data_IF_159349571260
#
_entry.id   IF_159349571260
#
_cell.length_a   1.000
_cell.length_b   1.000
_cell.length_c   1.000
_cell.angle_alpha   90.00
_cell.angle_beta   90.00
_cell.angle_gamma   90.00
#
_symmetry.space_group_name_H-M   'P 1'
#
loop_
_entity.id
_entity.type
_entity.pdbx_description
1 polymer ?
#
# COMPACT_ATOMS: atom_id res chain seq x y z
N UNK A 1 -25.68 15.33 -34.63
CA UNK A 1 -24.76 14.78 -34.04
C UNK A 1 -23.57 16.34 -33.26
N UNK A 2 -24.00 16.93 -32.81
CA UNK A 2 -23.63 18.34 -32.06
C UNK A 2 -21.84 17.69 -32.43
N UNK A 3 -20.78 18.41 -32.95
CA UNK A 3 -19.60 18.57 -32.48
C UNK A 3 -19.54 19.56 -31.28
N UNK A 4 -18.91 18.23 -29.74
CA UNK A 4 -18.70 18.71 -28.73
C UNK A 4 -17.28 20.02 -28.81
N UNK A 5 -17.15 21.08 -29.25
CA UNK A 5 -16.00 21.78 -29.62
C UNK A 5 -15.78 22.20 -27.99
N UNK A 6 -14.70 21.16 -27.20
CA UNK A 6 -14.37 21.86 -26.03
C UNK A 6 -13.24 22.89 -25.82
N UNK A 7 -14.19 24.13 -26.23
CA UNK A 7 -13.25 25.22 -25.62
C UNK A 7 -12.25 24.79 -24.68
N UNK A 8 -10.98 24.89 -24.37
CA UNK A 8 -10.18 25.07 -23.11
C UNK A 8 -11.02 26.57 -22.09
N UNK A 9 -11.54 26.27 -21.40
CA UNK A 9 -11.42 27.30 -20.19
C UNK A 9 -10.54 28.13 -19.89
N UNK A 10 -10.31 29.45 -19.83
CA UNK A 10 -9.18 30.11 -19.48
C UNK A 10 -9.36 30.41 -18.12
N UNK A 11 -8.59 30.47 -17.20
CA UNK A 11 -7.90 31.32 -15.93
C UNK A 11 -8.88 32.26 -15.34
N UNK A 12 -9.27 32.91 -16.40
CA UNK A 12 -9.92 34.35 -15.72
C UNK A 12 -11.08 34.10 -15.54
N UNK A 13 -11.68 32.86 -16.90
CA UNK A 13 -13.13 32.76 -16.64
C UNK A 13 -13.66 31.48 -15.45
N UNK A 14 -12.17 31.10 -14.99
CA UNK A 14 -12.69 29.83 -13.45
C UNK A 14 -12.64 30.99 -12.51
N UNK A 15 -11.81 32.25 -12.52
CA UNK A 15 -11.73 33.04 -11.54
C UNK A 15 -12.94 33.89 -11.28
N UNK A 16 -13.45 34.52 -11.90
CA UNK A 16 -14.70 35.33 -11.95
C UNK A 16 -15.57 34.20 -11.60
N UNK A 17 -16.25 33.05 -12.57
CA UNK A 17 -17.24 31.72 -11.76
C UNK A 17 -16.87 31.67 -10.24
N UNK A 18 -15.14 31.78 -9.78
CA UNK A 18 -15.12 31.79 -8.20
C UNK A 18 -15.63 32.59 -7.26
N UNK A 19 -15.44 34.25 -8.16
CA UNK A 19 -15.69 35.31 -7.73
C UNK A 19 -17.22 35.60 -7.57
N UNK A 20 -17.73 35.05 -8.23
CA UNK A 20 -19.37 35.33 -8.24
C UNK A 20 -19.75 34.27 -7.54
N UNK A 21 -19.45 33.01 -7.41
CA UNK A 21 -19.39 32.08 -5.78
C UNK A 21 -19.33 33.24 -4.24
N UNK A 22 -17.94 33.37 -4.06
CA UNK A 22 -17.72 33.97 -2.98
C UNK A 22 -18.36 35.20 -3.08
N UNK A 23 -18.89 35.52 -3.85
CA UNK A 23 -19.42 37.23 -3.45
C UNK A 23 -21.18 36.64 -3.13
N UNK A 24 -21.41 35.80 -3.23
CA UNK A 24 -22.81 34.80 -3.01
C UNK A 24 -22.77 34.52 -1.69
N UNK A 25 -21.64 33.73 -1.46
CA UNK A 25 -21.37 32.76 -0.16
C UNK A 25 -20.37 33.20 1.06
N UNK A 26 -19.92 34.40 0.48
CA UNK A 26 -18.82 35.33 1.27
C UNK A 26 -17.65 34.11 1.73
N UNK A 27 -17.51 32.67 0.91
CA UNK A 27 -16.40 31.81 1.19
C UNK A 27 -15.67 31.20 -1.10
N UNK A 28 -14.89 30.70 -0.56
CA UNK A 28 -14.44 29.58 -1.42
C UNK A 28 -14.89 28.06 -0.65
N UNK A 29 -15.81 27.83 0.02
CA UNK A 29 -16.57 26.58 0.30
C UNK A 29 -17.29 25.61 -0.80
N UNK A 30 -16.83 25.91 -1.64
CA UNK A 30 -17.47 25.29 -2.86
C UNK A 30 -17.77 23.80 -3.11
N UNK A 31 -18.84 23.01 -3.04
CA UNK A 31 -19.55 21.90 -2.74
C UNK A 31 -18.78 20.98 -3.99
N UNK A 32 -18.44 19.72 -3.87
CA UNK A 32 -17.20 19.04 -4.99
C UNK A 32 -18.11 18.81 -6.09
N UNK A 33 -19.22 18.88 -6.47
CA UNK A 33 -20.08 18.72 -7.14
C UNK A 33 -21.04 19.60 -7.77
N UNK A 34 -20.80 20.88 -7.17
CA UNK A 34 -21.37 22.09 -7.61
C UNK A 34 -21.11 22.50 -8.94
N UNK A 35 -21.72 23.09 -9.94
CA UNK A 35 -21.75 23.46 -10.99
C UNK A 35 -22.55 24.76 -11.37
N UNK A 36 -21.49 25.81 -11.90
CA UNK A 36 -22.20 26.87 -12.18
C UNK A 36 -23.99 27.06 -13.56
N UNK A 37 -24.76 28.08 -13.65
CA UNK A 37 -25.60 27.84 -14.84
C UNK A 37 -24.94 27.58 -16.13
N UNK A 38 -24.00 28.16 -16.48
CA UNK A 38 -23.20 27.98 -17.71
C UNK A 38 -22.44 26.92 -17.65
N UNK A 39 -22.73 25.50 -16.38
CA UNK A 39 -21.72 24.21 -16.67
C UNK A 39 -20.97 24.14 -16.44
N UNK A 40 -20.25 25.34 -15.66
CA UNK A 40 -18.94 25.32 -15.21
C UNK A 40 -18.68 24.23 -13.83
N UNK A 41 -18.27 23.31 -14.09
CA UNK A 41 -17.56 22.59 -12.42
C UNK A 41 -16.67 22.95 -11.58
N UNK A 42 -17.33 24.25 -11.19
CA UNK A 42 -16.75 24.84 -10.34
C UNK A 42 -15.85 24.52 -9.40
N UNK A 43 -16.63 23.40 -8.28
CA UNK A 43 -16.37 22.66 -7.60
C UNK A 43 -15.12 21.66 -7.78
N UNK A 44 -14.67 21.36 -8.46
CA UNK A 44 -13.65 20.12 -8.63
C UNK A 44 -12.66 21.33 -9.33
N UNK A 45 -12.70 22.06 -9.76
CA UNK A 45 -11.71 23.29 -10.57
C UNK A 45 -11.11 23.32 -9.16
N UNK A 46 -11.88 24.01 -8.06
CA UNK A 46 -11.54 24.51 -6.65
C UNK A 46 -10.75 23.44 -5.95
N UNK A 47 -11.37 22.46 -6.21
CA UNK A 47 -10.76 21.10 -5.35
C UNK A 47 -9.07 20.78 -6.15
N UNK A 48 -9.23 21.30 -7.83
CA UNK A 48 -7.59 21.08 -8.49
C UNK A 48 -6.84 22.27 -7.66
N UNK A 49 -7.13 23.22 -7.58
CA UNK A 49 -6.47 24.29 -7.09
C UNK A 49 -5.74 24.10 -5.58
N UNK A 50 -6.64 23.33 -5.03
CA UNK A 50 -5.87 23.07 -3.70
C UNK A 50 -5.28 22.08 -3.69
N UNK A 51 -5.22 21.15 -4.41
CA UNK A 51 -4.17 19.97 -4.85
C UNK A 51 -2.89 20.54 -5.61
N UNK A 52 -3.00 21.33 -6.43
CA UNK A 52 -2.09 21.99 -7.01
C UNK A 52 -0.83 22.70 -5.88
N UNK A 53 -1.31 23.82 -5.42
CA UNK A 53 -1.17 24.59 -4.15
C UNK A 53 -0.87 23.45 -2.44
N UNK A 54 -1.34 22.41 -2.64
CA UNK A 54 -0.95 21.48 -1.14
C UNK A 54 0.14 20.38 -1.98
N UNK A 55 0.80 20.22 -3.07
CA UNK A 55 1.54 19.94 -3.67
C UNK A 55 1.23 18.09 -3.96
N UNK A 56 -0.22 17.87 -4.27
CA UNK A 56 -0.62 16.43 -4.51
C UNK A 56 -0.67 15.76 -5.95
N UNK A 57 -0.69 16.96 -6.96
CA UNK A 57 -0.58 16.45 -8.06
C UNK A 57 0.52 17.79 -8.66
N UNK A 58 1.61 17.10 -9.35
CA UNK A 58 2.71 17.77 -9.87
C UNK A 58 3.22 19.36 -10.49
N UNK A 59 2.14 19.44 -10.62
CA UNK A 59 1.53 21.24 -11.21
C UNK A 59 1.76 22.00 -9.99
N UNK A 60 2.88 22.87 -9.67
CA UNK A 60 2.16 24.21 -8.94
C UNK A 60 1.49 25.36 -9.85
N UNK A 61 0.70 26.14 -8.85
CA UNK A 61 -0.37 27.29 -8.98
C UNK A 61 0.72 27.97 -8.19
N UNK A 62 1.24 29.16 -9.58
CA UNK A 62 1.65 30.79 -9.29
C UNK A 62 1.55 31.44 -8.32
N UNK A 63 2.19 32.36 -8.02
CA UNK A 63 1.87 33.05 -6.72
C UNK A 63 0.54 33.97 -6.42
N UNK A 64 0.91 34.90 -7.68
CA UNK A 64 -0.12 35.70 -8.22
C UNK A 64 -1.76 34.86 -7.45
N UNK A 65 -1.81 33.83 -8.65
CA UNK A 65 -3.30 32.59 -8.54
C UNK A 65 -3.76 32.76 -7.14
N UNK A 66 -2.46 32.18 -6.29
CA UNK A 66 -2.90 31.82 -5.04
C UNK A 66 -3.84 33.03 -4.26
N UNK A 67 -2.57 34.33 -4.44
CA UNK A 67 -3.48 35.77 -3.80
C UNK A 67 -4.28 35.53 -4.22
N UNK A 68 -4.97 35.78 -5.63
CA UNK A 68 -5.63 36.18 -5.86
C UNK A 68 -6.85 35.16 -5.52
N UNK A 69 -6.71 34.09 -5.53
CA UNK A 69 -8.17 32.93 -4.64
C UNK A 69 -8.16 33.37 -3.35
N UNK A 70 -6.93 33.78 -2.62
CA UNK A 70 -7.23 33.81 -0.84
C UNK A 70 -7.94 35.52 -0.76
N UNK A 71 -7.96 36.32 -1.71
CA UNK A 71 -8.67 37.35 -1.51
C UNK A 71 -10.17 37.49 -1.53
N UNK A 72 -10.73 36.24 -2.55
CA UNK A 72 -12.01 35.80 -2.62
C UNK A 72 -12.30 34.85 -1.57
N UNK A 73 -11.60 34.46 -0.32
CA UNK A 73 -11.87 33.42 0.46
C UNK A 73 -11.40 32.07 0.73
N UNK A 74 -10.03 31.53 -0.15
CA UNK A 74 -10.21 30.55 -0.77
C UNK A 74 -9.45 29.81 0.94
N UNK A 75 -9.83 28.68 1.21
CA UNK A 75 -8.99 28.09 2.33
C UNK A 75 -8.50 27.06 1.80
N UNK A 76 -7.11 26.68 1.64
CA UNK A 76 -6.46 25.67 1.08
C UNK A 76 -6.40 24.28 1.71
N UNK A 77 -6.19 24.46 3.12
CA UNK A 77 -6.18 22.91 4.24
C UNK A 77 -7.41 22.84 4.52
N UNK A 78 -7.87 21.25 4.25
CA UNK A 78 -9.24 20.51 4.38
C UNK A 78 -9.54 20.68 5.90
N UNK A 79 -8.40 20.99 6.86
CA UNK A 79 -8.71 21.23 8.25
C UNK A 79 -9.35 22.51 9.12
N UNK A 80 -9.14 23.37 7.95
CA UNK A 80 -9.41 24.94 7.72
C UNK A 80 -10.82 24.83 7.27
N UNK A 81 -11.25 24.14 6.79
CA UNK A 81 -12.38 24.45 5.44
C UNK A 81 -13.58 24.43 6.45
N UNK A 82 -13.56 23.93 7.59
CA UNK A 82 -15.07 23.28 8.15
C UNK A 82 -14.25 23.61 9.83
N UNK A 83 -15.95 24.19 10.28
CA UNK A 83 -15.83 24.33 12.18
C UNK A 83 -15.34 22.59 12.33
N UNK A 84 -15.52 22.56 13.60
CA UNK A 84 -14.45 21.35 14.82
C UNK A 84 -16.14 20.42 14.59
N UNK A 85 -17.84 21.24 15.01
CA UNK A 85 -18.55 20.69 15.07
C UNK A 85 -19.13 20.54 13.86
N UNK A 86 -19.05 20.50 12.70
CA UNK A 86 -18.95 20.15 11.50
C UNK A 86 -18.82 19.03 10.99
N UNK A 87 -17.00 18.87 11.26
CA UNK A 87 -16.26 17.53 11.17
C UNK A 87 -17.01 16.40 12.32
N UNK A 88 -17.74 16.87 13.52
CA UNK A 88 -18.33 15.73 14.54
C UNK A 88 -19.39 15.02 14.25
N UNK A 89 -19.87 16.07 13.53
CA UNK A 89 -21.38 15.77 12.69
C UNK A 89 -21.22 14.60 11.50
N UNK A 90 -20.56 15.12 10.94
CA UNK A 90 -20.06 13.52 9.90
C UNK A 90 -19.04 12.64 10.87
N UNK A 91 -18.63 12.62 11.75
CA UNK A 91 -18.02 11.67 12.54
C UNK A 91 -18.97 11.05 13.18
N UNK A 92 -19.86 11.50 13.90
CA UNK A 92 -21.12 10.98 14.56
C UNK A 92 -22.00 10.28 12.70
N UNK A 93 -22.43 10.64 12.03
CA UNK A 93 -23.13 10.07 10.74
C UNK A 93 -22.58 8.70 10.78
N UNK A 94 -21.10 8.79 9.96
CA UNK A 94 -20.09 7.86 10.18
C UNK A 94 -19.99 6.78 10.90
N UNK A 95 -20.06 7.15 12.37
CA UNK A 95 -19.78 6.11 13.13
C UNK A 95 -21.63 5.41 13.60
N UNK A 96 -22.77 5.85 13.25
CA UNK A 96 -24.39 5.87 13.49
C UNK A 96 -23.89 4.60 11.85
N UNK A 97 -23.52 4.49 10.56
CA UNK A 97 -23.47 3.89 9.70
C UNK A 97 -22.73 2.62 9.88
N UNK A 98 -21.38 2.66 10.47
CA UNK A 98 -20.56 1.77 10.52
C UNK A 98 -19.79 1.19 12.08
N UNK A 99 -20.47 1.90 13.23
CA UNK A 99 -20.43 1.47 14.20
C UNK A 99 -18.87 2.03 14.92
N UNK A 100 -18.29 2.28 13.84
CA UNK A 100 -16.48 2.67 14.82
C UNK A 100 -16.04 3.81 14.53
N UNK A 101 -15.02 4.05 13.81
CA UNK A 101 -14.36 5.35 13.44
C UNK A 101 -12.87 4.78 12.78
N UNK A 102 -12.67 3.63 12.36
CA UNK A 102 -12.12 2.90 11.31
C UNK A 102 -12.28 3.77 9.96
N UNK A 103 -12.29 4.87 9.69
CA UNK A 103 -12.36 5.74 8.43
C UNK A 103 -11.35 5.20 7.59
N UNK A 104 -11.69 4.47 5.87
CA UNK A 104 -10.21 4.49 5.68
C UNK A 104 -10.38 5.72 4.91
N UNK A 105 -8.80 5.77 4.77
CA UNK A 105 -8.45 7.62 4.40
C UNK A 105 -8.94 7.86 3.14
N UNK A 106 -9.30 7.29 2.28
CA UNK A 106 -9.74 8.02 0.89
C UNK A 106 -11.70 8.61 0.90
N UNK A 107 -11.89 7.66 2.06
CA UNK A 107 -13.61 7.43 2.26
C UNK A 107 -13.78 9.47 2.36
N UNK A 108 -14.63 9.39 1.62
CA UNK A 108 -15.58 10.96 1.31
C UNK A 108 -17.05 10.79 1.90
N UNK A 109 -17.60 11.85 2.46
CA UNK A 109 -18.96 12.07 3.06
C UNK A 109 -19.56 12.66 2.01
N UNK A 110 -20.59 12.57 2.53
CA UNK A 110 -21.83 12.66 1.56
C UNK A 110 -22.25 13.78 1.31
N UNK A 111 -21.38 14.82 1.70
CA UNK A 111 -21.34 16.46 1.10
C UNK A 111 -19.95 16.59 0.48
N UNK A 112 -19.30 15.49 0.16
CA UNK A 112 -17.57 15.61 -0.40
C UNK A 112 -16.63 15.88 0.26
N UNK A 113 -16.72 15.64 1.62
CA UNK A 113 -15.36 16.06 2.49
C UNK A 113 -15.35 14.81 2.57
N UNK A 114 -13.47 14.84 2.42
CA UNK A 114 -12.61 13.83 2.64
C UNK A 114 -12.55 13.49 4.11
N UNK A 115 -13.61 12.88 4.96
CA UNK A 115 -13.40 12.49 6.20
C UNK A 115 -12.23 11.45 6.59
N UNK A 116 -11.89 10.47 5.74
CA UNK A 116 -11.19 9.73 5.97
C UNK A 116 -9.60 10.39 6.20
N UNK A 117 -9.29 11.39 5.22
CA UNK A 117 -8.19 12.33 5.16
C UNK A 117 -8.17 13.00 6.64
N UNK A 118 -9.27 14.10 7.19
CA UNK A 118 -9.20 14.58 8.09
C UNK A 118 -9.13 13.47 9.95
N UNK A 119 -9.64 12.73 9.24
CA UNK A 119 -9.61 11.80 10.81
C UNK A 119 -8.13 11.40 10.70
N UNK A 120 -7.20 11.02 9.40
CA UNK A 120 -5.69 10.31 9.48
C UNK A 120 -5.26 11.40 10.18
N UNK A 121 -5.48 12.93 9.70
CA UNK A 121 -4.64 14.18 10.24
C UNK A 121 -5.13 14.55 11.80
N UNK A 122 -6.43 13.86 12.60
CA UNK A 122 -6.51 13.72 13.91
C UNK A 122 -5.87 12.66 14.65
N UNK A 123 -5.22 11.74 13.94
CA UNK A 123 -4.13 10.84 14.27
C UNK A 123 -2.66 11.46 14.58
N UNK A 124 -2.25 12.25 13.55
CA UNK A 124 -1.33 12.66 13.57
C UNK A 124 -0.68 13.73 14.52
N UNK A 125 -2.26 15.00 14.83
CA UNK A 125 -2.07 16.16 16.13
C UNK A 125 -1.78 15.35 17.00
N UNK A 126 -2.95 13.84 17.66
CA UNK A 126 -2.77 13.45 18.70
C UNK A 126 -1.15 12.99 19.01
N UNK A 127 -0.79 12.26 18.18
CA UNK A 127 0.65 11.77 18.65
C UNK A 127 1.64 12.97 18.56
N UNK A 128 1.50 14.17 18.15
CA UNK A 128 2.44 15.09 18.22
C UNK A 128 2.19 16.20 19.51
N UNK A 129 1.05 15.43 20.53
CA UNK A 129 0.33 16.31 21.38
C UNK A 129 -0.15 17.84 21.12
N UNK A 130 -0.58 18.06 19.74
CA UNK A 130 -1.12 18.97 19.34
C UNK A 130 -2.38 19.12 19.14
N UNK A 131 -3.38 18.04 19.84
CA UNK A 131 -4.70 17.66 20.00
C UNK A 131 -5.11 18.54 21.13
N UNK A 132 -6.22 18.94 21.28
CA UNK A 132 -6.97 19.81 22.51
C UNK A 132 -7.51 18.75 23.37
N UNK A 133 -7.62 18.48 24.26
CA UNK A 133 -7.68 17.79 25.43
C UNK A 133 -9.60 17.61 25.10
N UNK A 134 -10.29 18.81 24.82
CA UNK A 134 -11.69 18.27 24.46
C UNK A 134 -11.66 18.02 23.01
N UNK A 135 -11.07 17.98 22.13
CA UNK A 135 -10.92 17.46 20.98
C UNK A 135 -10.62 16.01 20.83
N UNK A 136 -10.20 15.36 21.87
CA UNK A 136 -9.35 14.39 22.28
C UNK A 136 -10.73 13.34 22.97
N UNK A 137 -11.68 13.90 23.99
CA UNK A 137 -12.69 13.47 24.23
C UNK A 137 -13.76 13.63 23.65
N UNK A 138 -13.42 14.30 22.66
CA UNK A 138 -14.74 14.42 21.30
C UNK A 138 -14.85 13.25 20.63
N UNK A 139 -13.75 13.06 20.16
CA UNK A 139 -13.25 11.96 19.24
C UNK A 139 -13.46 10.66 19.85
N UNK A 140 -13.62 10.22 20.67
CA UNK A 140 -13.09 9.38 22.01
C UNK A 140 -14.55 8.54 22.33
N UNK A 141 -15.69 9.46 22.24
CA UNK A 141 -16.79 9.11 22.60
C UNK A 141 -17.45 8.03 21.44
N UNK A 142 -16.98 8.54 19.90
CA UNK A 142 -17.02 7.56 18.86
C UNK A 142 -16.06 6.50 19.04
N UNK A 143 -15.42 6.17 19.80
CA UNK A 143 -14.92 5.00 20.08
C UNK A 143 -13.56 5.10 19.51
N UNK A 144 -12.86 6.35 19.19
CA UNK A 144 -11.73 6.84 18.46
C UNK A 144 -10.61 6.11 18.73
N UNK A 145 -9.93 5.31 17.25
CA UNK A 145 -8.91 4.67 17.25
C UNK A 145 -7.45 5.32 16.96
N UNK A 146 -6.85 5.58 17.74
CA UNK A 146 -5.78 6.87 17.44
C UNK A 146 -4.39 6.34 16.87
N UNK A 147 -4.32 4.80 17.52
CA UNK A 147 -3.35 4.33 16.59
C UNK A 147 -3.90 2.25 16.42
N UNK A 148 -4.00 2.06 15.39
CA UNK A 148 -4.16 0.52 15.09
C UNK A 148 -2.44 -0.28 15.69
N UNK A 149 -1.61 0.44 15.59
CA UNK A 149 -0.51 -0.42 15.72
C UNK A 149 0.49 0.79 17.07
N UNK A 150 0.21 0.33 18.65
CA UNK A 150 1.29 0.27 19.21
C UNK A 150 2.50 -0.61 18.71
N UNK A 151 3.86 0.50 18.13
CA UNK A 151 4.75 -0.22 17.51
C UNK A 151 5.42 -1.07 18.35
N UNK A 152 5.00 -2.92 18.18
CA UNK A 152 5.85 -3.36 19.15
C UNK A 152 7.58 -3.02 18.71
N UNK A 153 7.80 -2.70 20.03
CA UNK A 153 9.31 -2.48 19.85
C UNK A 153 10.20 -3.81 19.70
N UNK A 154 11.35 -3.75 19.97
CA UNK A 154 12.65 -5.02 19.40
C UNK A 154 12.36 -5.84 20.43
N UNK A 155 11.67 -5.97 21.41
CA UNK A 155 11.63 -7.44 22.30
C UNK A 155 10.55 -8.06 21.75
N UNK A 156 9.43 -7.48 21.90
CA UNK A 156 8.17 -7.69 21.63
C UNK A 156 8.09 -8.74 20.16
N UNK A 157 9.32 -8.16 18.79
CA UNK A 157 9.07 -8.92 18.09
C UNK A 157 10.11 -9.77 17.60
N UNK A 158 11.32 -9.51 18.88
CA UNK A 158 12.29 -10.83 19.35
C UNK A 158 11.30 -12.14 19.62
N UNK A 159 10.25 -11.59 20.53
CA UNK A 159 9.42 -12.93 21.20
C UNK A 159 8.40 -13.40 20.39
N UNK A 160 7.98 -12.59 19.19
CA UNK A 160 7.51 -13.40 18.12
C UNK A 160 7.83 -14.37 17.20
N UNK A 161 8.93 -13.67 17.11
CA UNK A 161 10.36 -14.73 15.98
C UNK A 161 10.41 -16.10 16.99
N UNK A 162 11.26 -15.58 18.30
CA UNK A 162 10.75 -16.86 19.30
C UNK A 162 10.08 -18.23 19.19
N UNK A 163 9.05 -17.56 19.18
CA UNK A 163 7.53 -18.40 19.21
C UNK A 163 7.47 -18.73 18.03
N UNK A 164 7.88 -18.24 17.19
CA UNK A 164 7.98 -19.50 15.33
C UNK A 164 8.90 -20.30 15.92
N UNK A 165 10.17 -19.70 15.84
CA UNK A 165 11.23 -20.61 16.31
C UNK A 165 11.20 -22.01 17.29
N UNK A 166 10.31 -21.98 17.92
CA UNK A 166 9.49 -22.97 18.64
C UNK A 166 8.67 -23.69 18.54
N UNK A 167 8.29 -23.44 17.18
CA UNK A 167 7.23 -23.91 16.34
C UNK A 167 7.73 -24.87 14.95
N UNK A 168 9.02 -24.03 14.28
CA UNK A 168 9.68 -24.23 13.31
C UNK A 168 10.73 -24.69 13.17
N UNK A 169 11.17 -24.70 13.93
CA UNK A 169 13.04 -24.73 14.65
C UNK A 169 13.93 -23.91 13.76
N UNK A 170 13.12 -22.81 12.95
CA UNK A 170 14.35 -22.19 12.61
C UNK A 170 13.50 -20.85 12.28
N UNK A 171 14.20 -19.35 11.68
CA UNK A 171 13.46 -18.21 10.97
C UNK A 171 13.52 -17.82 9.44
N UNK A 172 13.15 -19.10 8.97
CA UNK A 172 12.86 -19.26 7.52
C UNK A 172 11.35 -18.71 7.04
N UNK A 173 10.68 -17.86 8.30
CA UNK A 173 9.35 -16.94 8.02
C UNK A 173 9.03 -16.39 6.54
N UNK A 174 8.06 -16.49 6.29
CA UNK A 174 7.67 -16.33 4.75
C UNK A 174 7.48 -14.95 4.82
N UNK A 175 7.36 -14.37 3.83
CA UNK A 175 7.64 -12.96 3.64
C UNK A 175 6.16 -12.24 4.24
N UNK A 176 5.03 -12.83 4.04
CA UNK A 176 3.83 -12.59 4.00
C UNK A 176 3.21 -13.42 5.11
N UNK A 177 3.53 -14.04 5.78
CA UNK A 177 3.54 -14.91 7.12
C UNK A 177 2.67 -13.37 7.94
N UNK A 178 1.80 -13.86 8.79
CA UNK A 178 1.12 -13.10 9.88
C UNK A 178 0.87 -13.53 11.06
N UNK A 179 1.15 -13.62 12.50
CA UNK A 179 0.69 -14.05 13.70
C UNK A 179 -1.08 -14.04 13.99
N UNK A 180 -1.30 -15.00 14.45
CA UNK A 180 -2.51 -14.95 14.98
C UNK A 180 -3.47 -13.93 15.32
N UNK A 181 -2.60 -12.67 15.80
CA UNK A 181 -2.97 -11.45 16.18
C UNK A 181 -3.04 -10.37 15.06
N UNK A 182 -2.55 -11.17 14.16
CA UNK A 182 -2.30 -9.70 12.77
C UNK A 182 -0.83 -9.54 12.01
N UNK A 183 0.03 -9.52 13.79
CA UNK A 183 1.60 -9.17 13.00
C UNK A 183 2.23 -9.71 11.82
N UNK A 184 2.90 -8.84 11.36
CA UNK A 184 3.65 -9.10 10.01
C UNK A 184 5.14 -9.66 10.23
N UNK A 185 5.27 -11.06 10.96
CA UNK A 185 6.40 -10.93 11.56
C UNK A 185 7.24 -11.96 10.61
N UNK A 186 6.73 -12.30 9.19
CA UNK A 186 7.74 -12.32 7.65
C UNK A 186 8.03 -11.06 7.22
N UNK A 187 7.18 -9.87 7.19
CA UNK A 187 7.84 -8.96 6.97
C UNK A 187 8.62 -7.88 7.81
N UNK A 188 8.77 -8.37 8.86
CA UNK A 188 9.83 -7.74 9.95
C UNK A 188 10.99 -8.49 10.02
N UNK A 189 10.96 -9.97 9.89
CA UNK A 189 12.54 -10.64 9.48
C UNK A 189 12.98 -10.27 8.26
N UNK A 190 12.33 -10.15 7.44
CA UNK A 190 12.95 -9.61 5.86
C UNK A 190 13.71 -8.05 6.38
N UNK A 191 12.92 -7.54 6.57
CA UNK A 191 13.38 -6.01 7.19
C UNK A 191 14.71 -6.89 8.00
N UNK A 192 14.75 -7.27 8.97
CA UNK A 192 16.16 -7.61 9.44
C UNK A 192 17.17 -8.24 8.86
N UNK A 193 17.16 -9.03 8.14
CA UNK A 193 17.76 -9.86 6.81
C UNK A 193 18.52 -8.57 5.98
N UNK A 194 17.52 -7.42 5.87
CA UNK A 194 18.05 -6.15 5.10
C UNK A 194 19.06 -5.37 6.16
N UNK A 195 18.83 -5.24 7.39
CA UNK A 195 19.56 -4.05 7.77
C UNK A 195 20.56 -5.35 8.42
N UNK A 196 20.93 -6.34 8.25
CA UNK A 196 22.34 -7.26 8.30
C UNK A 196 23.20 -6.70 7.58
N UNK A 197 23.11 -6.74 6.16
CA UNK A 197 23.47 -6.51 5.01
C UNK A 197 23.58 -4.86 4.77
N UNK A 198 22.97 -4.34 5.52
CA UNK A 198 23.66 -2.72 5.03
C UNK A 198 22.62 -2.12 3.70
N UNK A 199 22.08 -2.81 3.26
CA UNK A 199 20.99 -3.17 2.13
C UNK A 199 19.84 -1.94 2.17
N UNK A 200 19.71 -1.11 1.38
CA UNK A 200 18.62 0.10 0.90
C UNK A 200 18.85 0.85 1.88
N UNK A 201 19.83 1.29 2.18
CA UNK A 201 19.73 2.38 3.29
C UNK A 201 19.79 2.67 4.48
N UNK A 202 19.16 1.22 5.38
CA UNK A 202 18.54 1.00 6.53
C UNK A 202 19.48 0.82 7.56
N UNK A 203 19.41 1.36 8.60
CA UNK A 203 20.28 1.51 9.72
C UNK A 203 20.64 0.18 10.45
N UNK A 204 21.93 -0.26 10.32
CA UNK A 204 22.26 -1.82 10.83
C UNK A 204 21.90 -1.92 12.10
N UNK A 205 21.85 -3.30 12.31
CA UNK A 205 21.47 -4.32 13.27
C UNK A 205 22.57 -3.72 14.62
N UNK A 206 22.71 -3.72 15.82
CA UNK A 206 23.88 -3.84 17.01
C UNK A 206 24.34 -4.75 16.79
N UNK A 207 25.10 -5.44 17.46
CA UNK A 207 25.97 -6.95 17.94
C UNK A 207 25.04 -7.58 18.73
N UNK A 208 24.40 -6.96 19.44
CA UNK A 208 23.33 -7.81 20.76
C UNK A 208 22.06 -8.32 19.49
N UNK A 209 21.85 -7.35 18.71
CA UNK A 209 20.70 -7.60 18.63
C UNK A 209 20.86 -8.87 17.10
N UNK A 210 21.82 -8.78 16.81
CA UNK A 210 22.60 -10.02 15.42
C UNK A 210 22.62 -11.16 16.56
N UNK A 211 23.62 -11.09 17.69
CA UNK A 211 23.24 -12.47 18.55
C UNK A 211 22.12 -12.86 19.16
N UNK A 212 21.02 -11.89 19.43
CA UNK A 212 20.12 -12.40 19.84
C UNK A 212 19.39 -13.34 18.72
N UNK A 213 19.30 -12.63 17.59
CA UNK A 213 18.38 -13.72 16.32
C UNK A 213 19.13 -14.73 16.03
N UNK A 214 20.50 -15.08 15.78
CA UNK A 214 21.11 -16.20 15.69
C UNK A 214 21.14 -17.27 16.66
N UNK A 215 20.74 -16.90 18.16
CA UNK A 215 20.56 -17.79 19.09
C UNK A 215 19.09 -18.35 18.59
N UNK A 216 17.99 -17.79 18.03
CA UNK A 216 16.94 -18.31 17.17
C UNK A 216 17.19 -18.59 15.88
N UNK A 217 18.17 -19.50 15.73
CA UNK A 217 18.24 -19.94 14.03
C UNK A 217 18.20 -18.71 12.78
N UNK A 218 19.03 -17.79 13.04
CA UNK A 218 18.26 -16.64 12.16
C UNK A 218 19.32 -17.20 10.92
N UNK A 219 18.49 -17.47 10.02
CA UNK A 219 19.15 -17.27 8.39
C UNK A 219 18.94 -15.78 7.43
N UNK A 220 20.43 -15.36 7.66
CA UNK A 220 20.73 -14.40 7.00
C UNK A 220 20.68 -14.39 5.40
N UNK A 221 20.92 -15.51 5.04
CA UNK A 221 21.24 -15.49 3.62
C UNK A 221 20.44 -16.74 2.99
N UNK A 222 19.41 -16.65 2.24
CA UNK A 222 18.50 -17.55 1.60
C UNK A 222 19.04 -17.89 0.17
N UNK A 223 20.28 -17.83 -0.44
CA UNK A 223 20.55 -18.72 -1.26
C UNK A 223 20.65 -20.16 -1.55
N UNK A 224 21.42 -20.62 -0.72
CA UNK A 224 21.49 -22.24 -0.17
C UNK A 224 20.18 -22.93 0.45
N UNK A 225 19.07 -22.14 1.02
CA UNK A 225 17.64 -22.93 1.08
C UNK A 225 17.25 -22.29 -0.48
N UNK A 226 17.42 -21.65 -1.28
CA UNK A 226 16.49 -21.73 -2.62
C UNK A 226 16.95 -22.22 -3.23
N UNK A 227 18.17 -22.97 -3.37
CA UNK A 227 18.72 -24.07 -4.60
C UNK A 227 18.48 -25.33 -4.15
N UNK A 228 18.24 -25.93 -2.67
CA UNK A 228 17.96 -26.49 -2.01
C UNK A 228 16.06 -27.16 -2.32
N UNK A 229 15.76 -25.94 -1.90
CA UNK A 229 14.51 -25.80 -2.69
C UNK A 229 14.07 -26.16 -3.92
N UNK A 230 14.80 -25.72 -5.29
CA UNK A 230 15.20 -25.89 -5.97
C UNK A 230 15.22 -27.13 -6.51
N UNK A 231 15.80 -27.83 -6.32
CA UNK A 231 16.46 -28.84 -6.30
C UNK A 231 15.54 -30.39 -5.81
N UNK A 232 14.90 -30.49 -4.86
CA UNK A 232 13.68 -30.87 -4.74
C UNK A 232 12.47 -31.12 -5.46
N UNK A 233 12.12 -30.13 -5.81
CA UNK A 233 11.61 -29.69 -7.01
C UNK A 233 11.48 -30.58 -8.25
N UNK A 234 13.22 -30.42 -8.67
CA UNK A 234 13.51 -31.33 -10.08
C UNK A 234 13.24 -32.37 -9.68
N UNK A 235 14.23 -32.98 -8.56
CA UNK A 235 13.88 -34.59 -8.25
C UNK A 235 12.08 -35.02 -8.25
N UNK A 236 11.28 -34.22 -7.33
CA UNK A 236 10.25 -34.58 -7.62
C UNK A 236 9.36 -34.71 -9.12
N UNK A 237 9.66 -33.66 -9.97
CA UNK A 237 9.40 -33.75 -10.90
C UNK A 237 9.82 -34.61 -12.05
N UNK A 238 10.91 -34.94 -11.47
CA UNK A 238 11.78 -36.42 -12.22
C UNK A 238 10.94 -37.77 -12.13
N UNK A 239 10.73 -37.73 -10.39
CA UNK A 239 10.20 -38.86 -9.97
C UNK A 239 9.06 -38.99 -10.69
N UNK A 240 7.89 -37.47 -11.02
CA UNK A 240 6.42 -37.72 -11.23
C UNK A 240 6.74 -38.13 -13.05
N UNK A 241 7.34 -38.01 -13.38
CA UNK A 241 7.70 -38.16 -14.74
C UNK A 241 8.13 -39.31 -15.07
N UNK A 242 8.60 -40.01 -14.87
CA UNK A 242 9.05 -41.09 -14.99
C UNK A 242 8.10 -42.26 -14.16
N UNK A 243 6.86 -42.07 -13.21
CA UNK A 243 5.60 -42.79 -12.92
C UNK A 243 4.97 -42.83 -14.04
N UNK A 244 4.55 -41.44 -14.42
CA UNK A 244 3.28 -41.09 -15.49
C UNK A 244 3.49 -40.84 -16.90
N UNK A 245 5.10 -40.69 -17.20
CA UNK A 245 5.14 -40.33 -17.98
C UNK A 245 4.95 -38.80 -18.89
N UNK A 246 4.02 -38.33 -18.32
CA UNK A 246 3.75 -36.82 -18.30
C UNK A 246 3.99 -35.46 -17.43
N UNK A 247 4.05 -34.39 -17.73
CA UNK A 247 4.15 -33.37 -16.61
C UNK A 247 2.99 -32.58 -16.90
N UNK A 248 1.54 -32.21 -16.05
CA UNK A 248 1.08 -31.81 -16.66
C UNK A 248 0.93 -30.51 -15.63
N UNK A 249 1.01 -29.61 -16.85
CA UNK A 249 0.88 -27.85 -16.16
C UNK A 249 -0.34 -27.60 -15.18
N UNK A 250 -1.36 -28.00 -14.81
CA UNK A 250 -2.35 -27.55 -14.31
C UNK A 250 -1.82 -27.55 -12.49
N UNK A 251 -2.35 -26.62 -12.03
CA UNK A 251 -2.29 -25.96 -11.10
C UNK A 251 -2.37 -27.16 -9.25
N UNK A 252 -3.58 -27.82 -9.74
CA UNK A 252 -3.65 -28.91 -8.73
C UNK A 252 -2.86 -29.97 -8.72
N UNK A 253 -1.40 -30.21 -9.20
CA UNK A 253 -0.92 -30.97 -9.00
C UNK A 253 0.59 -30.77 -8.31
N UNK A 254 0.72 -30.85 -7.18
CA UNK A 254 1.33 -30.49 -6.04
C UNK A 254 2.50 -31.09 -5.37
N UNK A 255 3.49 -30.68 -5.33
CA UNK A 255 5.15 -31.47 -4.35
C UNK A 255 4.29 -31.63 -3.23
N UNK A 256 5.43 -32.30 -2.32
CA UNK A 256 5.11 -32.37 -0.71
C UNK A 256 5.04 -31.17 -0.26
N UNK A 257 5.47 -30.21 -0.49
CA UNK A 257 5.84 -29.01 0.45
C UNK A 257 4.86 -27.68 0.00
N UNK A 258 3.73 -28.73 -0.79
CA UNK A 258 2.56 -27.75 -1.27
C UNK A 258 2.46 -26.75 -2.78
N UNK A 259 4.30 -26.73 -3.49
CA UNK A 259 3.94 -25.76 -4.08
C UNK A 259 3.61 -26.36 -5.65
N UNK A 260 3.10 -25.92 -6.31
CA UNK A 260 2.49 -26.41 -7.50
C UNK A 260 3.34 -26.59 -8.92
N UNK A 261 3.53 -28.20 -9.50
CA UNK A 261 4.16 -28.02 -10.74
C UNK A 261 4.10 -27.10 -12.02
N UNK A 262 2.48 -27.09 -12.04
CA UNK A 262 2.51 -25.99 -13.75
C UNK A 262 2.75 -24.62 -13.42
N UNK A 263 2.59 -23.80 -12.03
CA UNK A 263 3.30 -22.66 -11.47
C UNK A 263 4.71 -22.72 -11.71
N UNK A 264 5.05 -23.64 -11.06
CA UNK A 264 6.67 -23.48 -11.22
C UNK A 264 7.27 -23.92 -12.21
N UNK A 265 7.03 -25.05 -13.42
CA UNK A 265 7.19 -25.06 -14.82
C UNK A 265 7.11 -23.75 -15.11
N UNK A 266 5.51 -22.86 -15.57
CA UNK A 266 5.74 -21.81 -16.06
C UNK A 266 6.55 -20.53 -15.48
N UNK A 267 7.21 -20.51 -14.29
CA UNK A 267 8.07 -19.31 -13.79
C UNK A 267 9.39 -19.96 -14.26
N UNK A 268 10.13 -21.11 -14.54
CA UNK A 268 10.93 -21.67 -15.57
C UNK A 268 11.14 -21.31 -16.48
N UNK A 269 9.85 -21.43 -17.48
CA UNK A 269 10.02 -21.21 -18.79
C UNK A 269 10.25 -19.55 -19.18
N UNK A 270 9.44 -18.83 -17.86
CA UNK A 270 9.85 -17.44 -18.03
C UNK A 270 11.56 -16.86 -18.06
N UNK A 271 11.24 -17.48 -16.95
CA UNK A 271 12.94 -17.52 -16.58
C UNK A 271 14.07 -17.84 -17.67
N UNK A 272 13.58 -18.94 -18.42
CA UNK A 272 14.57 -19.04 -19.39
C UNK A 272 14.50 -18.32 -20.58
N UNK A 273 13.34 -18.01 -20.98
CA UNK A 273 12.66 -16.70 -21.89
C UNK A 273 13.54 -15.54 -21.66
N UNK A 274 13.45 -15.15 -20.10
CA UNK A 274 14.43 -13.73 -20.00
C UNK A 274 16.36 -14.25 -19.86
N UNK A 275 16.95 -15.08 -19.98
CA UNK A 275 17.87 -15.71 -19.99
C UNK A 275 18.30 -15.44 -18.61
N UNK A 276 17.85 -15.81 -17.11
CA UNK A 276 18.08 -15.30 -16.20
C UNK A 276 18.33 -16.38 -15.45
N UNK A 277 19.01 -17.48 -16.32
CA UNK A 277 19.24 -19.07 -15.75
C UNK A 277 20.30 -19.60 -15.97
N UNK A 278 21.41 -19.79 -14.81
CA UNK A 278 22.50 -20.16 -15.14
C UNK A 278 22.62 -21.89 -15.97
N UNK A 279 23.77 -22.14 -16.68
CA UNK A 279 23.50 -23.00 -17.84
C UNK A 279 23.17 -24.16 -17.28
N UNK A 280 23.86 -24.60 -15.61
CA UNK A 280 23.80 -26.03 -15.31
C UNK A 280 22.31 -26.11 -14.92
N UNK A 281 21.62 -24.85 -14.84
CA UNK A 281 19.75 -25.15 -14.20
C UNK A 281 18.94 -24.98 -15.57
N UNK A 282 19.69 -24.76 -16.81
CA UNK A 282 18.80 -24.68 -17.98
C UNK A 282 19.10 -26.40 -18.39
N UNK A 283 20.37 -26.37 -18.62
CA UNK A 283 20.62 -28.32 -18.92
C UNK A 283 19.32 -29.34 -18.22
N UNK A 284 19.55 -28.93 -16.58
CA UNK A 284 18.54 -29.82 -16.32
C UNK A 284 16.86 -29.63 -16.49
N UNK A 285 16.68 -28.57 -16.50
CA UNK A 285 15.04 -28.17 -17.45
C UNK A 285 15.36 -28.65 -18.43
N UNK A 286 15.70 -28.80 -19.43
CA UNK A 286 15.70 -29.26 -20.48
C UNK A 286 16.23 -30.69 -20.77
N UNK A 287 16.79 -31.37 -20.22
CA UNK A 287 16.48 -32.91 -19.75
C UNK A 287 15.05 -33.37 -19.30
N UNK A 288 14.29 -32.56 -18.48
CA UNK A 288 13.50 -32.72 -18.66
C UNK A 288 12.03 -32.69 -19.38
N UNK A 289 12.45 -31.96 -20.28
CA UNK A 289 11.36 -31.60 -21.18
C UNK A 289 10.83 -30.06 -21.37
N UNK A 290 11.74 -29.32 -20.21
CA UNK A 290 11.10 -28.18 -19.89
C UNK A 290 12.19 -27.11 -20.68
N UNK A 291 10.99 -26.44 -21.59
CA UNK A 291 11.50 -25.51 -22.57
C UNK A 291 11.37 -23.77 -22.67
N UNK A 292 11.50 -22.99 -22.89
CA UNK A 292 11.11 -21.22 -22.93
C UNK A 292 10.02 -21.23 -23.67
N UNK A 293 8.63 -20.83 -23.18
CA UNK A 293 7.64 -20.18 -23.97
C UNK A 293 8.37 -19.64 -25.74
N UNK A 294 7.28 -20.87 -26.26
CA UNK A 294 7.74 -20.07 -28.49
C UNK A 294 8.76 -21.54 -28.80
N UNK A 295 9.33 -21.88 -28.03
CA UNK A 295 9.96 -23.12 -28.64
C UNK A 295 9.25 -24.01 -28.70
N UNK A 296 10.11 -24.52 -30.21
CA UNK A 296 9.52 -25.76 -31.06
C UNK A 296 10.49 -26.90 -31.03
N UNK A 297 10.75 -26.92 -29.99
CA UNK A 297 11.40 -28.50 -29.93
C UNK A 297 10.41 -29.50 -28.77
N UNK A 298 9.41 -30.13 -29.94
CA UNK A 298 8.69 -31.59 -30.06
C UNK A 298 9.49 -32.13 -28.69
N UNK A 299 8.99 -32.76 -28.03
CA UNK A 299 9.39 -33.92 -27.05
C UNK A 299 9.48 -35.64 -28.08
N UNK A 300 10.61 -35.78 -28.54
CA UNK A 300 10.63 -37.07 -28.48
C UNK A 300 9.93 -37.58 -27.82
#
# INVERSE_FOLDING_TARGET
MGERTYRRQQWEEWYQNARAYADTFGNLLVPHDYVTADGYRLGRWIERQRAMHNGVIPSSLDRERCLALERIGMVWKLEKRLSWETWMAMVQEYHQEYGDLDVPTDYTAKNGCQLGYWIKEQRKKYKGGYLAEKQIRDLERFDMIWSFYERKDWKDWLRLAEMYYQKHGNLLVPASYQTADGDRLGSWIFVQRERYWGANGRRPLSREQVKALEQISMVWGLDRVREEKWNAMVRWIEEYKNQYGCLPLRPSVKAPDGRSMGNWISLQRTALTRGKVAEDRKMRLEGLGIYPFGSTKTPL
#
